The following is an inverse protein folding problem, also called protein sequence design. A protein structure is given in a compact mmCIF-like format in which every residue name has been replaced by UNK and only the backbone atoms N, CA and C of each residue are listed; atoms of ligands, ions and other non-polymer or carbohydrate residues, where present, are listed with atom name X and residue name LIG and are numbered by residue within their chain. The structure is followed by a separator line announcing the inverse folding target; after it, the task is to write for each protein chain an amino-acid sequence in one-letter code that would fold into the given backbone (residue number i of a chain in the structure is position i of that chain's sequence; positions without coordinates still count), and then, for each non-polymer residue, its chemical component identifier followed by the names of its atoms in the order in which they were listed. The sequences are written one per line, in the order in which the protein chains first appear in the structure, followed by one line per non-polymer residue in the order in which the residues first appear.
data_IF_381141970952
#
_entry.id   IF_381141970952
#
_cell.length_a   1.000
_cell.length_b   1.000
_cell.length_c   1.000
_cell.angle_alpha   90.00
_cell.angle_beta   90.00
_cell.angle_gamma   90.00
#
_symmetry.space_group_name_H-M   'P 1'
#
loop_
_entity.id
_entity.type
_entity.pdbx_description
1 polymer ?
#
# COMPACT_ATOMS: atom_id res chain seq x y z
N UNK A 1 13.40 -6.18 10.68
CA UNK A 1 13.19 -6.10 9.37
C UNK A 1 11.87 -7.23 9.24
N UNK A 2 10.74 -7.09 8.57
CA UNK A 2 9.99 -8.09 8.36
C UNK A 2 10.35 -8.27 7.36
N UNK A 3 10.32 -9.04 6.53
CA UNK A 3 10.68 -9.14 4.69
C UNK A 3 9.64 -8.87 3.64
N UNK A 4 8.73 -7.82 4.75
CA UNK A 4 7.59 -7.32 3.53
C UNK A 4 6.77 -5.91 3.70
N UNK A 5 7.95 -5.31 4.22
CA UNK A 5 7.91 -3.75 4.95
C UNK A 5 8.50 -2.89 4.11
N UNK A 6 7.72 -2.45 3.37
CA UNK A 6 8.05 -1.33 2.68
C UNK A 6 8.04 -0.02 2.63
N UNK A 7 8.58 0.84 2.08
CA UNK A 7 8.46 2.70 2.28
C UNK A 7 7.40 3.09 1.97
N UNK A 8 6.69 3.92 2.25
CA UNK A 8 5.48 4.44 1.78
C UNK A 8 5.76 5.73 0.67
N UNK A 9 5.10 5.41 -0.22
CA UNK A 9 5.31 6.17 -1.53
C UNK A 9 4.45 7.59 -1.41
N UNK A 10 4.98 8.38 -2.33
CA UNK A 10 4.57 9.77 -2.20
C UNK A 10 2.93 9.41 -2.10
N UNK A 11 2.51 8.72 -3.55
CA UNK A 11 0.96 8.42 -3.48
C UNK A 11 0.57 8.30 -2.33
N UNK A 12 1.16 6.77 -1.94
CA UNK A 12 0.36 6.33 -0.33
C UNK A 12 0.01 7.61 0.74
N UNK A 13 1.17 8.59 0.97
CA UNK A 13 1.33 10.13 1.40
C UNK A 13 -0.23 10.97 1.25
N UNK A 14 -0.36 10.85 -0.15
CA UNK A 14 -1.13 11.69 -0.48
C UNK A 14 -2.68 10.91 -0.83
N UNK A 15 -2.76 9.59 -0.80
CA UNK A 15 -3.86 9.16 -0.41
C UNK A 15 -4.15 9.14 1.20
N UNK A 16 -3.70 8.79 2.31
CA UNK A 16 -3.79 9.16 3.25
C UNK A 16 -4.26 10.64 3.84
N UNK A 17 -3.82 11.84 3.05
CA UNK A 17 -3.73 13.01 3.17
C UNK A 17 -5.52 13.41 2.63
N UNK A 18 -5.74 12.48 1.48
CA UNK A 18 -6.86 12.47 0.95
C UNK A 18 -8.20 12.12 1.87
N UNK A 19 -7.75 11.35 2.51
CA UNK A 19 -8.55 11.06 3.96
C UNK A 19 -8.22 11.19 5.41
N UNK A 20 -7.71 12.43 5.53
CA UNK A 20 -7.43 13.56 6.57
C UNK A 20 -6.51 12.92 7.79
N UNK A 21 -5.55 11.55 7.23
CA UNK A 21 -5.12 10.92 7.60
C UNK A 21 -3.37 11.28 7.62
N UNK A 22 -2.22 10.89 8.65
CA UNK A 22 -1.17 11.28 8.23
C UNK A 22 -0.43 10.13 8.33
N UNK A 23 0.68 9.55 7.87
CA UNK A 23 1.19 8.53 8.23
C UNK A 23 1.15 7.81 9.84
N UNK A 24 1.55 9.21 10.58
CA UNK A 24 1.72 9.28 12.17
C UNK A 24 0.42 8.83 12.75
N UNK A 25 -0.46 9.36 12.07
CA UNK A 25 -1.99 8.56 12.44
C UNK A 25 -2.88 7.82 12.06
N UNK A 26 -1.80 6.99 11.28
CA UNK A 26 -2.35 5.72 10.27
C UNK A 26 -1.65 4.94 11.11
N UNK A 27 -0.70 4.78 12.03
CA UNK A 27 -0.06 3.52 12.47
C UNK A 27 -1.32 2.47 13.10
N UNK A 28 -1.03 1.51 12.91
CA UNK A 28 -2.05 0.24 12.89
C UNK A 28 -3.22 0.13 12.51
N UNK A 29 -3.47 0.77 11.52
CA UNK A 29 -3.89 0.82 10.91
C UNK A 29 -3.90 -0.14 9.42
N UNK A 30 -5.32 -0.57 9.29
CA UNK A 30 -5.16 -1.46 7.51
C UNK A 30 -5.71 -0.59 6.68
N UNK A 31 -4.75 -0.66 5.15
CA UNK A 31 -5.46 0.00 3.91
C UNK A 31 -5.26 -1.10 2.97
N UNK A 32 -6.05 -0.69 1.77
CA UNK A 32 -5.56 -0.99 1.00
C UNK A 32 -4.90 -0.01 0.11
N UNK A 33 -3.70 -0.05 -0.28
CA UNK A 33 -2.53 0.48 -1.00
C UNK A 33 -2.99 0.35 -2.92
N UNK A 34 -2.72 0.93 -3.59
CA UNK A 34 -2.73 0.98 -5.05
C UNK A 34 -1.71 1.42 -5.35
N UNK A 35 -1.29 1.11 -6.71
CA UNK A 35 -0.22 1.66 -7.60
C UNK A 35 -0.88 1.31 -9.02
N UNK A 36 -0.94 2.93 -9.66
CA UNK A 36 -1.28 2.83 -10.87
C UNK A 36 -0.28 2.05 -11.85
N UNK A 37 -0.62 1.04 -13.11
CA UNK A 37 0.09 0.22 -13.58
C UNK A 37 -0.71 0.29 -14.71
N UNK A 38 -0.04 -0.77 -16.00
CA UNK A 38 -0.74 -1.24 -16.97
C UNK A 38 -0.82 -2.98 -17.21
N UNK A 39 -1.92 -3.83 -17.52
CA UNK A 39 -1.76 -5.15 -17.69
C UNK A 39 -1.13 -5.17 -18.98
N UNK A 40 -0.58 -6.61 -19.01
CA UNK A 40 0.23 -7.65 -19.87
C UNK A 40 -0.29 -6.64 -21.68
N UNK A 41 -1.20 -6.31 -21.64
CA UNK A 41 -1.95 -5.80 -22.71
C UNK A 41 -1.50 -4.53 -22.98
N UNK A 42 -1.01 -3.88 -22.11
CA UNK A 42 -0.49 -2.52 -22.20
C UNK A 42 -2.50 -1.51 -21.55
N UNK A 43 -3.60 -2.24 -21.24
CA UNK A 43 -4.64 -1.81 -20.70
C UNK A 43 -4.61 -1.07 -19.07
N UNK A 44 -5.14 0.22 -18.69
CA UNK A 44 -4.85 0.57 -17.54
C UNK A 44 -5.34 -0.52 -16.61
N UNK A 45 -4.31 -1.16 -15.58
CA UNK A 45 -4.81 -1.22 -14.27
C UNK A 45 -4.42 -1.23 -12.70
N UNK A 46 -4.41 -1.73 -12.05
CA UNK A 46 -3.78 -1.64 -11.08
C UNK A 46 -2.87 -2.37 -9.74
N UNK A 47 -2.14 -3.07 -9.54
CA UNK A 47 -1.71 -3.34 -8.42
C UNK A 47 -1.74 -2.88 -7.36
N UNK A 48 -2.56 -3.87 -6.25
CA UNK A 48 -3.54 -3.24 -5.23
C UNK A 48 -2.24 -4.58 -3.77
N UNK A 49 -2.32 -3.78 -2.98
CA UNK A 49 -1.86 -4.65 -1.86
C UNK A 49 -2.56 -4.35 -0.58
N UNK A 50 -2.84 -5.22 0.22
CA UNK A 50 -3.51 -5.27 1.68
C UNK A 50 -2.10 -4.91 2.58
N UNK A 51 -2.18 -4.05 3.78
CA UNK A 51 -1.33 -4.02 4.77
C UNK A 51 -1.69 -2.79 5.55
N UNK A 52 -0.95 -2.92 6.86
CA UNK A 52 -0.78 -2.19 7.92
C UNK A 52 0.41 -1.23 7.72
N UNK A 53 0.12 0.40 8.06
CA UNK A 53 1.15 1.13 8.39
C UNK A 53 1.67 0.94 10.24
N UNK A 54 3.50 0.71 10.21
CA UNK A 54 3.88 0.66 11.09
C UNK A 54 4.88 1.43 11.01
N UNK A 55 5.51 2.01 12.49
CA UNK A 55 6.76 2.59 12.74
C UNK A 55 8.01 1.44 13.11
N UNK A 56 9.19 1.85 12.06
CA UNK A 56 10.15 0.89 12.20
C UNK A 56 10.97 1.75 13.02
N UNK A 57 12.06 1.43 13.87
CA UNK A 57 13.16 2.40 14.39
C UNK A 57 14.16 2.66 13.87
N UNK A 58 14.67 1.96 12.52
CA UNK A 58 15.36 2.49 11.62
C UNK A 58 14.95 2.70 10.83
N UNK A 59 14.18 2.38 9.85
CA UNK A 59 13.57 3.03 8.64
C UNK A 59 12.30 3.96 8.91
N UNK A 60 11.82 4.42 10.18
CA UNK A 60 10.68 5.47 10.30
C UNK A 60 9.55 4.56 9.96
N UNK A 61 8.43 5.34 8.89
CA UNK A 61 7.43 4.65 8.57
C UNK A 61 7.32 3.44 7.89
N UNK A 62 6.61 2.55 7.72
CA UNK A 62 6.82 1.36 6.93
C UNK A 62 5.18 1.21 6.38
N UNK A 63 5.05 0.18 5.24
CA UNK A 63 3.82 -0.42 5.02
C UNK A 63 3.83 -1.81 5.32
N UNK A 64 3.76 -2.63 5.96
CA UNK A 64 3.54 -4.07 6.12
C UNK A 64 2.54 -4.99 5.63
N UNK A 65 2.97 -5.41 4.60
CA UNK A 65 1.62 -6.63 3.44
C UNK A 65 1.44 -7.60 3.94
N UNK A 66 0.13 -7.82 3.84
CA UNK A 66 -0.38 -8.74 4.72
C UNK A 66 -0.12 -9.76 3.77
N UNK A 67 0.17 -11.30 4.43
CA UNK A 67 0.22 -12.54 4.00
C UNK A 67 -0.43 -12.93 2.32
N UNK A 68 -1.02 -12.38 1.98
CA UNK A 68 -1.78 -12.48 0.52
C UNK A 68 -0.72 -11.37 -0.48
N UNK A 69 0.16 -10.73 0.28
CA UNK A 69 0.83 -10.01 -1.06
C UNK A 69 0.16 -8.92 -1.87
N UNK A 70 0.55 -8.93 -3.05
CA UNK A 70 0.33 -8.35 -4.38
C UNK A 70 -0.64 -8.83 -5.20
N UNK A 71 -1.74 -8.33 -6.05
CA UNK A 71 -2.80 -8.78 -6.94
C UNK A 71 -3.30 -7.62 -7.57
N UNK A 72 -3.49 -7.80 -8.89
CA UNK A 72 -4.25 -6.70 -9.79
C UNK A 72 -5.93 -6.62 -9.55
N UNK A 73 -6.16 -5.87 -9.72
CA UNK A 73 -7.58 -5.14 -9.32
C UNK A 73 -8.44 -5.91 -9.91
N UNK A 74 -8.09 -5.98 -11.46
CA UNK A 74 -8.99 -7.29 -12.63
C UNK A 74 -9.04 -8.05 -12.10
N UNK A 75 -8.47 -8.70 -11.13
CA UNK A 75 -8.72 -10.41 -10.80
C UNK A 75 -9.25 -10.18 -9.12
N UNK A 76 -9.85 -8.75 -8.85
CA UNK A 76 -11.14 -8.84 -8.03
C UNK A 76 -12.60 -8.73 -9.05
N UNK A 77 -12.87 -8.84 -10.08
CA UNK A 77 -13.67 -8.08 -10.91
C UNK A 77 -14.08 -9.63 -11.71
N UNK A 78 -14.47 -10.45 -11.04
CA UNK A 78 -15.55 -11.40 -11.80
C UNK A 78 -16.89 -11.18 -12.14
#
# INVERSE_FOLDING_TARGET
MTERGYRPTNGTIQDLDAIGLTLESAVGRRFVFVSDDADKQGNPDDIMCNGTVVRDAQFGFLLEIDDGGFYWRSDLID
#
